data_IF_233362974252
#
_entry.id   IF_233362974252
#
_cell.length_a   1.000
_cell.length_b   1.000
_cell.length_c   1.000
_cell.angle_alpha   90.00
_cell.angle_beta   90.00
_cell.angle_gamma   90.00
#
_symmetry.space_group_name_H-M   'P 1'
#
loop_
_entity.id
_entity.type
_entity.pdbx_description
1 polymer ?
#
# COMPACT_ATOMS: atom_id res chain seq x y z
N UNK A 1 -1.72 4.97 8.41
CA UNK A 1 -2.43 4.34 9.47
C UNK A 1 -2.93 3.48 9.56
N UNK A 2 -3.76 3.13 9.34
CA UNK A 2 -4.47 1.46 9.09
C UNK A 2 -3.26 0.76 8.95
N UNK A 3 -2.28 0.41 8.63
CA UNK A 3 -1.11 -0.36 8.86
C UNK A 3 -0.48 0.00 10.37
N UNK A 4 -0.22 0.57 10.58
CA UNK A 4 0.36 1.27 12.15
C UNK A 4 -0.65 1.27 12.72
N UNK A 5 -1.63 1.23 12.52
CA UNK A 5 -2.91 0.76 13.65
C UNK A 5 -3.17 -0.90 14.07
N UNK A 6 -2.92 -1.41 12.77
CA UNK A 6 -2.75 -2.69 12.66
C UNK A 6 -1.60 -3.63 13.87
N UNK A 7 -0.52 -2.78 13.20
CA UNK A 7 0.76 -2.70 13.88
C UNK A 7 0.79 -2.41 15.36
N UNK A 8 0.08 -1.31 15.97
CA UNK A 8 -0.17 -0.93 17.05
C UNK A 8 -1.07 -2.16 18.33
N UNK A 9 -1.98 -2.16 17.35
CA UNK A 9 -2.65 -3.99 18.01
C UNK A 9 -2.48 -5.23 18.03
N UNK A 10 -0.73 -5.01 17.47
CA UNK A 10 -0.09 -6.74 17.65
C UNK A 10 -0.21 -7.45 16.54
N UNK A 11 -1.07 -6.96 15.07
CA UNK A 11 -0.92 -7.51 13.94
C UNK A 11 0.24 -7.49 13.07
N UNK A 12 0.54 -8.54 12.38
CA UNK A 12 1.69 -8.12 11.29
C UNK A 12 1.65 -7.40 9.62
N UNK A 13 2.27 -7.03 9.77
CA UNK A 13 2.81 -6.03 8.53
C UNK A 13 3.51 -6.92 7.51
N UNK A 14 3.20 -6.50 6.09
CA UNK A 14 3.99 -6.75 5.32
C UNK A 14 3.69 -5.73 4.00
N UNK A 15 4.97 -4.99 3.52
CA UNK A 15 4.57 -3.96 2.83
C UNK A 15 5.44 -4.47 1.49
N UNK A 16 4.67 -4.47 -0.14
CA UNK A 16 5.51 -4.55 -1.03
C UNK A 16 5.03 -3.07 -2.02
N UNK A 17 6.60 -2.95 -2.28
CA UNK A 17 6.45 -2.57 -3.53
C UNK A 17 7.16 -2.96 -4.77
N UNK A 18 6.83 -2.66 -5.66
CA UNK A 18 7.02 -3.36 -7.00
C UNK A 18 8.41 -2.44 -7.80
N UNK A 19 8.50 -1.28 -7.92
CA UNK A 19 9.72 -0.77 -7.99
C UNK A 19 10.77 -0.02 -6.41
N UNK A 20 11.86 0.70 -6.67
CA UNK A 20 12.21 1.06 -5.46
C UNK A 20 11.49 2.47 -5.30
N UNK A 21 11.17 3.13 -6.65
CA UNK A 21 10.58 4.54 -6.73
C UNK A 21 12.45 5.41 -7.03
N UNK A 22 13.05 4.76 -7.67
CA UNK A 22 14.70 4.95 -7.67
C UNK A 22 14.51 6.53 -8.70
N UNK A 23 13.41 6.88 -9.88
CA UNK A 23 13.82 7.72 -11.04
C UNK A 23 13.26 9.04 -10.12
N UNK A 24 12.89 9.33 -9.09
CA UNK A 24 12.22 10.59 -8.38
C UNK A 24 13.60 11.15 -7.48
N UNK A 25 15.57 10.68 -7.94
CA UNK A 25 16.76 10.88 -7.68
C UNK A 25 16.24 12.24 -7.17
N UNK A 26 16.89 12.82 -5.92
CA UNK A 26 17.16 13.94 -5.73
C UNK A 26 18.38 14.76 -6.61
N UNK A 27 18.89 16.34 -7.01
CA UNK A 27 19.95 16.60 -7.11
C UNK A 27 21.25 16.77 -6.37
N UNK A 28 22.33 16.13 -6.94
CA UNK A 28 23.72 15.64 -6.51
C UNK A 28 23.13 14.19 -6.04
N UNK A 29 22.95 13.36 -6.58
CA UNK A 29 22.72 11.76 -6.18
C UNK A 29 22.85 10.96 -7.40
N UNK A 30 22.99 9.92 -7.91
CA UNK A 30 22.70 9.03 -8.63
C UNK A 30 21.56 8.29 -8.74
N UNK A 31 21.11 7.78 -9.36
CA UNK A 31 19.66 6.72 -9.42
C UNK A 31 20.27 5.18 -8.55
N UNK A 32 21.35 4.74 -9.01
CA UNK A 32 21.83 3.54 -8.56
C UNK A 32 21.64 4.40 -6.43
N UNK A 33 22.55 5.26 -6.55
CA UNK A 33 22.50 5.60 -5.09
C UNK A 33 20.91 5.87 -4.20
N UNK A 34 20.49 6.77 -4.60
CA UNK A 34 18.72 6.56 -4.47
C UNK A 34 18.10 5.32 -4.68
N UNK A 35 18.57 4.52 -4.95
CA UNK A 35 17.90 3.25 -5.29
C UNK A 35 17.85 2.59 -4.11
N UNK A 36 19.39 2.58 -3.64
CA UNK A 36 20.08 1.94 -2.34
C UNK A 36 19.08 2.81 -1.24
N UNK A 37 19.27 4.22 -0.93
CA UNK A 37 18.38 4.69 -0.35
C UNK A 37 17.08 4.12 -0.45
N UNK A 38 16.47 4.38 -1.05
CA UNK A 38 14.98 4.30 -1.10
C UNK A 38 14.74 2.56 -0.35
N UNK A 39 15.71 1.42 -1.15
CA UNK A 39 15.74 0.38 -0.18
C UNK A 39 15.43 0.38 1.22
N UNK A 40 16.94 0.67 1.75
CA UNK A 40 17.25 1.23 3.40
C UNK A 40 15.70 1.98 3.96
N UNK A 41 14.89 2.53 3.90
CA UNK A 41 14.30 3.34 3.87
C UNK A 41 12.28 2.29 3.71
N UNK A 42 12.78 1.66 3.01
CA UNK A 42 11.14 1.01 2.98
C UNK A 42 11.66 -0.62 4.11
N UNK A 43 12.92 -0.74 4.55
CA UNK A 43 13.00 -1.60 5.37
C UNK A 43 12.78 -0.64 7.20
N UNK A 44 13.54 0.13 6.82
CA UNK A 44 13.22 1.22 8.06
C UNK A 44 11.90 1.35 8.58
N UNK A 45 10.42 1.98 7.79
CA UNK A 45 9.48 1.98 7.71
C UNK A 45 8.51 1.07 8.12
N UNK A 46 8.98 -0.64 7.75
CA UNK A 46 8.50 -1.70 7.84
C UNK A 46 8.93 -1.93 9.51
N UNK A 47 10.42 -1.91 9.64
CA UNK A 47 11.10 -2.22 11.09
C UNK A 47 9.78 -1.46 11.88
N UNK A 48 10.33 -0.04 12.22
CA UNK A 48 9.44 0.90 13.15
C UNK A 48 8.05 -0.04 13.07
N UNK A 49 6.95 -0.55 12.23
CA UNK A 49 5.74 -1.23 12.31
C UNK A 49 5.99 -2.03 12.57
N UNK A 50 7.15 -3.01 13.17
CA UNK A 50 7.62 -4.75 13.37
C UNK A 50 6.87 -5.45 12.22
N UNK A 51 7.00 -5.31 10.99
CA UNK A 51 6.68 -5.94 9.50
C UNK A 51 8.05 -6.52 9.01
N UNK A 52 7.60 -6.53 7.77
CA UNK A 52 8.15 -7.37 6.81
C UNK A 52 8.33 -6.20 5.51
N UNK A 53 8.99 -5.93 4.88
CA UNK A 53 9.44 -5.54 3.75
C UNK A 53 9.89 -6.01 2.44
N UNK A 54 9.41 -5.92 1.32
CA UNK A 54 9.38 -6.49 0.10
C UNK A 54 9.64 -5.45 -1.10
N UNK A 55 10.81 -5.73 -1.55
CA UNK A 55 10.95 -4.69 -2.83
C UNK A 55 11.46 -5.53 -3.93
N UNK A 56 10.37 -5.31 -5.08
CA UNK A 56 10.96 -6.42 -6.30
C UNK A 56 11.77 -5.37 -6.95
N UNK A 57 12.39 -5.93 -8.44
CA UNK A 57 13.33 -5.08 -8.60
C UNK A 57 12.91 -4.47 -10.06
N UNK A 58 11.66 -4.40 -10.32
CA UNK A 58 10.91 -3.60 -11.38
C UNK A 58 11.59 -2.42 -11.81
N UNK A 59 11.94 -1.91 -12.89
CA UNK A 59 12.57 0.00 -13.35
C UNK A 59 10.90 0.63 -12.70
N UNK A 60 11.64 1.38 -12.23
CA UNK A 60 10.35 2.50 -11.57
C UNK A 60 9.99 3.57 -12.97
N UNK A 61 8.71 4.10 -13.14
CA UNK A 61 8.23 4.49 -14.20
C UNK A 61 8.05 3.90 -15.29
N UNK A 62 8.47 2.21 -15.32
CA UNK A 62 8.32 1.44 -16.57
C UNK A 62 7.66 0.33 -15.95
N UNK A 63 7.45 0.00 -14.46
CA UNK A 63 6.59 -1.20 -14.29
C UNK A 63 6.32 -1.88 -15.24
N UNK A 64 6.44 -3.43 -15.60
CA UNK A 64 6.22 -4.46 -16.63
C UNK A 64 4.33 -4.48 -16.12
N UNK A 65 3.59 -4.52 -17.39
CA UNK A 65 2.18 -5.12 -16.68
C UNK A 65 2.10 -6.71 -17.71
N UNK A 66 2.82 -7.45 -17.04
CA UNK A 66 2.85 -9.17 -17.39
C UNK A 66 2.60 -10.19 -16.66
N UNK A 67 2.41 -10.81 -17.02
CA UNK A 67 1.90 -12.35 -15.94
C UNK A 67 3.54 -12.43 -14.96
N UNK A 68 4.63 -12.46 -15.72
CA UNK A 68 5.79 -12.44 -14.75
C UNK A 68 5.58 -12.05 -13.02
N UNK A 69 5.43 -10.70 -13.39
CA UNK A 69 5.27 -9.12 -12.44
C UNK A 69 3.88 -10.11 -11.58
N UNK A 70 2.81 -10.59 -12.34
CA UNK A 70 1.80 -10.82 -11.46
C UNK A 70 1.62 -12.41 -10.74
N UNK A 71 2.31 -13.20 -10.82
CA UNK A 71 2.82 -14.32 -10.29
C UNK A 71 3.95 -13.89 -9.15
N UNK A 72 4.51 -13.37 -9.36
CA UNK A 72 5.59 -12.89 -8.29
C UNK A 72 4.67 -12.11 -7.43
N UNK A 73 3.65 -11.15 -7.08
CA UNK A 73 2.99 -10.48 -6.68
C UNK A 73 2.04 -12.13 -5.96
N UNK A 74 1.38 -12.79 -6.74
CA UNK A 74 0.42 -13.89 -6.12
C UNK A 74 1.42 -15.12 -5.31
N UNK A 75 2.42 -15.34 -5.62
CA UNK A 75 3.53 -15.98 -4.36
C UNK A 75 4.04 -15.30 -3.40
N UNK A 76 3.99 -13.55 -3.40
CA UNK A 76 4.47 -12.95 -1.89
C UNK A 76 2.69 -13.47 -1.04
N UNK A 77 1.61 -13.14 -1.55
CA UNK A 77 0.01 -13.45 -1.59
C UNK A 77 0.04 -14.49 -0.68
N UNK A 78 0.01 -15.66 -1.74
CA UNK A 78 0.60 -16.75 -0.73
C UNK A 78 1.39 -17.14 0.57
N UNK A 79 2.57 -16.41 0.36
CA UNK A 79 3.57 -16.72 1.47
C UNK A 79 3.28 -15.91 2.97
N UNK A 80 2.81 -14.49 2.49
CA UNK A 80 2.24 -13.87 3.56
C UNK A 80 1.04 -14.15 4.24
N UNK A 81 -0.13 -14.96 3.32
CA UNK A 81 -1.25 -14.95 3.89
C UNK A 81 -2.45 -13.98 3.99
N UNK A 82 -2.06 -12.56 4.02
CA UNK A 82 -2.82 -11.45 4.31
C UNK A 82 -4.16 -11.82 4.86
N UNK A 83 -4.83 -11.17 6.17
CA UNK A 83 -6.11 -11.05 6.30
C UNK A 83 -6.65 -9.63 5.67
N UNK A 84 -6.14 -8.85 4.93
CA UNK A 84 -6.29 -7.58 3.49
C UNK A 84 -5.33 -7.20 2.93
N UNK A 85 -5.43 -7.15 1.76
CA UNK A 85 -4.81 -6.41 1.01
C UNK A 85 -5.16 -5.57 0.83
N UNK A 86 -4.48 -4.30 0.61
CA UNK A 86 -4.52 -2.78 0.23
C UNK A 86 -3.54 -2.70 -0.67
N UNK A 87 -3.94 -1.87 -2.16
CA UNK A 87 -3.75 -1.35 -3.33
C UNK A 87 -3.95 -0.20 -3.81
N UNK A 88 -3.05 0.42 -5.07
CA UNK A 88 -3.69 1.20 -5.58
C UNK A 88 -5.01 1.67 -6.24
N UNK A 89 -5.70 2.53 -6.30
CA UNK A 89 -6.68 2.62 -6.69
C UNK A 89 -6.72 2.54 -8.45
N UNK A 90 -7.77 2.12 -9.30
CA UNK A 90 -7.19 1.78 -10.66
C UNK A 90 -6.90 3.27 -11.58
N UNK A 91 -7.63 4.75 -11.00
CA UNK A 91 -7.49 5.37 -12.04
C UNK A 91 -6.37 6.73 -11.37
N UNK A 92 -5.15 6.34 -11.25
CA UNK A 92 -3.86 7.38 -11.12
C UNK A 92 -3.18 8.26 -12.39
N UNK A 93 -2.75 9.06 -12.06
CA UNK A 93 -2.31 10.11 -13.15
C UNK A 93 -0.26 9.14 -13.29
N UNK A 94 -0.17 8.42 -12.21
CA UNK A 94 1.32 7.49 -12.27
C UNK A 94 0.46 6.43 -12.77
N UNK A 95 1.42 6.16 -13.72
CA UNK A 95 0.92 4.82 -14.80
C UNK A 95 1.13 3.45 -14.03
N UNK A 96 2.79 3.64 -13.45
CA UNK A 96 2.80 2.31 -12.29
C UNK A 96 2.00 2.37 -11.23
N UNK A 97 0.94 3.34 -10.59
CA UNK A 97 -0.03 3.09 -9.77
C UNK A 97 -0.58 2.21 -10.68
N UNK A 98 -1.33 2.86 -11.63
CA UNK A 98 -3.04 1.96 -12.44
C UNK A 98 -1.89 1.02 -12.86
N UNK A 99 -0.66 0.61 -13.15
CA UNK A 99 -0.07 -0.89 -13.49
C UNK A 99 -0.51 -1.97 -12.45
N UNK A 100 0.53 -1.04 -11.29
CA UNK A 100 -0.07 -1.69 -9.84
C UNK A 100 -0.99 -2.20 -9.19
N UNK A 101 -2.07 -1.54 -9.34
CA UNK A 101 -3.96 -2.06 -9.45
C UNK A 101 -4.24 -2.96 -10.16
N UNK A 102 -3.99 -3.30 -11.48
CA UNK A 102 -4.03 -4.34 -12.41
C UNK A 102 -3.28 -5.65 -11.88
N UNK A 103 -1.87 -5.27 -11.81
CA UNK A 103 -1.19 -6.38 -11.41
C UNK A 103 -1.78 -7.23 -10.29
N UNK A 104 -1.98 -6.41 -8.97
CA UNK A 104 -2.21 -6.98 -8.00
C UNK A 104 -4.06 -7.65 -7.88
N UNK A 105 -4.34 -6.97 -8.35
CA UNK A 105 -6.31 -7.25 -8.71
C UNK A 105 -6.07 -8.53 -9.58
N UNK A 106 -5.14 -8.95 -10.15
CA UNK A 106 -4.74 -10.08 -11.15
C UNK A 106 -4.36 -11.15 -10.22
N UNK A 107 -3.44 -11.02 -9.57
CA UNK A 107 -2.31 -11.95 -8.73
C UNK A 107 -3.15 -12.06 -7.92
N UNK A 108 -4.18 -10.94 -7.10
CA UNK A 108 -5.20 -11.71 -5.70
C UNK A 108 -6.14 -12.53 -6.55
N UNK A 109 -6.60 -12.49 -7.29
CA UNK A 109 -7.46 -13.83 -8.16
C UNK A 109 -6.54 -15.05 -8.33
N UNK A 110 -5.38 -14.77 -8.68
CA UNK A 110 -4.65 -16.24 -8.97
C UNK A 110 -4.16 -16.58 -7.30
N UNK A 111 -3.89 -15.90 -6.59
CA UNK A 111 -3.73 -16.35 -5.48
C UNK A 111 -4.75 -17.68 -4.55
N UNK A 112 -5.99 -16.99 -4.90
CA UNK A 112 -7.01 -17.33 -4.77
C UNK A 112 -7.25 -19.09 -5.05
N UNK A 113 -6.94 -19.02 -6.15
CA UNK A 113 -7.04 -20.41 -7.20
C UNK A 113 -6.61 -21.65 -7.15
N UNK A 114 -7.24 -22.55 -6.33
CA UNK A 114 -5.86 -23.73 -6.50
C UNK A 114 -5.76 -24.42 -7.55
N UNK A 115 -6.53 -24.02 -8.80
CA UNK A 115 -5.97 -24.51 -9.86
C UNK A 115 -4.67 -23.61 -10.80
N UNK A 116 -4.24 -22.46 -10.19
CA UNK A 116 -3.04 -21.54 -10.28
C UNK A 116 -1.99 -22.61 -9.14
N UNK A 117 -1.18 -23.25 -10.21
CA UNK A 117 -0.09 -24.41 -9.66
C UNK A 117 0.90 -23.30 -9.30
N UNK A 118 1.33 -23.03 -7.59
CA UNK A 118 2.68 -22.35 -7.15
C UNK A 118 3.21 -23.30 -6.15
N UNK A 119 3.96 -22.96 -5.73
CA UNK A 119 4.82 -24.02 -4.62
C UNK A 119 4.05 -24.02 -3.24
N UNK A 120 3.23 -22.57 -2.72
CA UNK A 120 2.71 -22.42 -1.99
C UNK A 120 1.03 -22.94 -2.37
N UNK A 121 0.58 -22.89 -1.27
CA UNK A 121 -0.86 -23.17 -0.87
C UNK A 121 -1.98 -21.60 -1.46
N UNK A 122 -2.98 -22.41 -2.05
CA UNK A 122 -4.12 -20.66 -2.52
C UNK A 122 -4.46 -20.28 -1.69
N UNK A 123 -4.66 -18.91 -0.90
CA UNK A 123 -4.77 -17.55 -0.38
C UNK A 123 -5.66 -16.79 -1.16
N UNK A 124 -7.23 -16.77 -0.08
CA UNK A 124 -7.49 -15.65 -0.60
C UNK A 124 -7.82 -14.18 0.83
N UNK A 125 -8.03 -13.22 0.48
CA UNK A 125 -8.30 -11.71 1.62
C UNK A 125 -9.05 -11.36 0.88
N UNK A 126 -9.59 -10.26 1.52
CA UNK A 126 -10.27 -8.44 0.81
C UNK A 126 -9.48 -8.00 -0.08
N UNK A 127 -9.90 -7.80 -0.46
CA UNK A 127 -8.81 -6.44 -1.37
C UNK A 127 -9.44 -5.08 -1.18
N UNK A 128 -8.80 -3.62 -1.08
CA UNK A 128 -8.94 -2.75 -0.56
C UNK A 128 -8.32 -1.87 -1.69
N UNK A 129 -8.94 -0.91 -2.41
CA UNK A 129 -8.08 0.33 -2.65
C UNK A 129 -7.92 1.84 -2.04
N UNK A 130 -6.57 2.07 -1.54
CA UNK A 130 -6.82 2.97 -0.78
C UNK A 130 -6.62 4.54 -1.38
N UNK A 131 -7.09 5.41 -0.82
CA UNK A 131 -6.81 7.22 -1.03
C UNK A 131 -5.39 7.69 -1.22
N UNK A 132 -5.19 7.80 -2.56
CA UNK A 132 -4.01 8.49 -2.57
C UNK A 132 -4.35 9.60 -3.61
N UNK A 133 -3.58 10.86 -2.97
CA UNK A 133 -3.62 12.30 -3.93
C UNK A 133 -3.21 12.10 -5.16
N UNK A 134 -2.63 10.93 -6.15
CA UNK A 134 -2.08 10.45 -7.35
C UNK A 134 -3.25 9.71 -7.99
N UNK A 135 -4.15 9.42 -7.46
CA UNK A 135 -5.18 8.18 -7.89
C UNK A 135 -6.46 8.86 -7.48
N UNK A 136 -6.99 10.05 -7.51
CA UNK A 136 -7.55 10.72 -6.89
C UNK A 136 -9.33 10.96 -8.24
N UNK A 137 -8.82 10.23 -9.44
CA UNK A 137 -9.96 10.46 -10.47
C UNK A 137 -10.64 9.47 -10.25
N UNK A 138 -12.17 9.75 -10.36
CA UNK A 138 -12.72 8.95 -9.41
C UNK A 138 -13.11 8.11 -8.66
N UNK A 139 -12.70 8.40 -7.24
CA UNK A 139 -11.95 7.39 -5.92
C UNK A 139 -13.73 8.33 -5.45
N UNK A 140 -14.15 7.27 -4.68
CA UNK A 140 -15.35 7.51 -3.96
C UNK A 140 -14.49 6.46 -2.66
N UNK A 141 -15.03 7.45 -1.64
CA UNK A 141 -14.70 6.79 -0.61
C UNK A 141 -16.25 5.89 0.33
N UNK A 142 -15.89 4.59 0.54
CA UNK A 142 -16.20 3.88 0.29
C UNK A 142 -17.04 2.98 1.93
N UNK A 143 -15.38 2.84 2.78
CA UNK A 143 -15.12 2.38 3.63
C UNK A 143 -14.27 3.17 4.29
N UNK A 144 -14.80 3.48 5.60
CA UNK A 144 -13.32 4.44 6.93
C UNK A 144 -12.96 3.33 7.32
N UNK A 145 -12.14 2.98 7.91
CA UNK A 145 -10.95 2.79 8.67
C UNK A 145 -10.52 3.54 9.72
N UNK A 146 -10.76 3.53 11.23
CA UNK A 146 -10.63 4.36 12.21
C UNK A 146 -9.04 4.25 12.29
N UNK A 147 -8.04 5.06 12.17
CA UNK A 147 -6.70 5.04 12.75
C UNK A 147 -6.62 5.55 14.27
N UNK A 148 -6.29 4.31 15.43
CA UNK A 148 -6.34 4.86 16.39
C UNK A 148 -5.04 6.10 16.35
N UNK A 149 -5.24 6.16 17.94
CA UNK A 149 -4.27 7.50 18.18
C UNK A 149 -2.74 6.93 18.40
N UNK A 150 -2.60 5.79 18.82
CA UNK A 150 -1.51 5.08 18.57
C UNK A 150 -0.84 5.13 17.47
N UNK A 151 -1.60 4.26 16.36
CA UNK A 151 -1.54 4.13 15.51
C UNK A 151 -1.46 5.16 14.56
N UNK A 152 -1.73 6.56 14.78
CA UNK A 152 -1.56 7.61 14.03
C UNK A 152 -0.19 8.28 14.66
N UNK A 153 0.49 8.04 15.64
CA UNK A 153 1.57 8.89 16.29
C UNK A 153 2.79 7.28 15.48
N UNK A 154 2.43 6.24 15.54
CA UNK A 154 3.28 4.99 14.94
C UNK A 154 3.38 5.35 13.62
N UNK A 155 2.21 5.63 13.04
CA UNK A 155 2.42 6.46 11.55
C UNK A 155 3.15 7.61 11.04
N UNK A 156 3.46 8.72 11.85
CA UNK A 156 3.92 9.66 11.93
C UNK A 156 5.54 9.73 12.21
N UNK A 157 5.81 8.66 12.95
CA UNK A 157 7.07 8.19 12.81
C UNK A 157 7.82 7.25 12.19
N UNK A 158 7.13 6.25 11.46
CA UNK A 158 7.28 5.18 10.19
C UNK A 158 7.68 6.42 9.40
N UNK A 159 6.53 6.93 8.60
CA UNK A 159 6.79 7.55 7.75
C UNK A 159 7.91 8.71 7.28
N UNK A 160 8.43 9.05 8.37
CA UNK A 160 9.20 10.50 8.34
C UNK A 160 11.06 9.38 8.04
N UNK A 161 10.47 8.06 7.71
CA UNK A 161 12.03 7.72 7.67
C UNK A 161 12.39 7.47 5.80
N UNK A 162 11.04 8.09 5.03
CA UNK A 162 11.40 8.22 3.44
C UNK A 162 11.42 9.87 3.30
N UNK A 163 12.65 9.89 2.67
CA UNK A 163 13.03 11.33 2.36
C UNK A 163 12.25 11.86 1.46
N UNK A 164 11.39 11.48 0.58
CA UNK A 164 10.16 12.28 -0.15
C UNK A 164 9.58 12.47 0.96
N UNK A 165 9.46 12.60 2.23
CA UNK A 165 8.19 12.74 3.07
C UNK A 165 8.96 13.90 3.82
N UNK A 166 10.16 13.99 3.69
CA UNK A 166 10.67 15.14 5.10
C UNK A 166 11.59 15.97 4.14
N UNK A 167 11.86 15.77 3.01
CA UNK A 167 13.32 16.47 1.82
C UNK A 167 12.55 17.45 1.11
N UNK A 168 11.40 16.47 0.15
CA UNK A 168 11.32 17.27 -1.02
C UNK A 168 10.30 18.11 -0.94
N UNK A 169 10.78 18.43 -1.95
CA UNK A 169 10.11 20.30 -1.71
C UNK A 169 8.82 20.01 -2.76
N UNK A 170 8.47 19.41 -3.51
CA UNK A 170 7.76 18.57 -4.39
C UNK A 170 6.23 19.01 -4.41
N UNK A 171 6.27 18.11 -3.26
CA UNK A 171 4.83 18.21 -1.98
C UNK A 171 4.47 17.83 -0.88
N UNK A 172 4.07 18.59 -0.24
CA UNK A 172 3.76 18.37 1.32
C UNK A 172 3.40 17.36 2.00
N UNK A 173 4.11 15.86 1.46
CA UNK A 173 3.49 14.55 1.70
C UNK A 173 2.98 14.29 3.43
N UNK A 174 3.70 14.64 4.04
CA UNK A 174 3.76 14.60 5.63
C UNK A 174 2.09 15.52 6.19
N UNK A 175 1.81 16.32 6.02
CA UNK A 175 1.19 17.17 6.30
C UNK A 175 -0.03 17.19 5.64
N UNK A 176 -0.32 16.57 4.06
CA UNK A 176 -1.00 16.34 3.24
C UNK A 176 -2.06 15.22 3.93
N UNK A 177 -1.14 14.01 4.05
CA UNK A 177 -1.33 12.97 4.55
C UNK A 177 -1.88 12.93 6.47
N UNK A 178 -1.45 13.80 6.60
CA UNK A 178 -2.01 14.19 8.01
C UNK A 178 -3.06 14.54 8.44
N UNK A 179 -3.78 15.77 7.29
CA UNK A 179 -4.90 16.39 7.51
C UNK A 179 -5.92 15.62 6.56
N UNK A 180 -5.40 14.95 5.74
CA UNK A 180 -6.56 13.83 5.32
C UNK A 180 -6.75 13.31 6.38
N UNK A 181 -6.44 12.79 7.05
CA UNK A 181 -6.87 11.26 8.10
C UNK A 181 -7.81 12.06 9.09
N UNK A 182 -6.77 13.41 9.51
CA UNK A 182 -8.11 14.18 10.72
C UNK A 182 -9.58 14.24 9.69
N UNK A 183 -9.32 14.53 8.29
CA UNK A 183 -10.58 15.29 7.57
C UNK A 183 -11.50 13.66 7.66
N UNK A 184 -10.97 12.67 7.30
CA UNK A 184 -11.26 11.45 7.08
C UNK A 184 -12.05 10.67 8.62
N UNK A 185 -11.32 11.32 9.58
CA UNK A 185 -11.45 11.12 10.59
C UNK A 185 -12.98 11.98 11.58
N UNK A 186 -13.10 13.36 10.60
CA UNK A 186 -13.72 14.25 11.22
C UNK A 186 -15.46 13.34 10.28
N UNK A 187 -15.27 13.38 9.28
CA UNK A 187 -16.14 12.78 8.26
C UNK A 187 -16.94 11.12 8.98
N UNK A 188 -15.59 10.30 9.76
CA UNK A 188 -16.41 9.31 10.39
C UNK A 188 -17.01 9.28 11.97
N UNK A 189 -16.29 10.52 12.73
CA UNK A 189 -16.94 10.76 13.73
C UNK A 189 -15.75 10.21 14.84
N UNK A 190 -14.76 10.19 14.32
CA UNK A 190 -13.20 9.52 15.00
C UNK A 190 -12.01 10.38 14.88
N UNK A 191 -11.09 10.51 15.70
CA UNK A 191 -10.00 11.14 15.91
C UNK A 191 -9.27 11.37 14.32
N UNK A 192 -9.00 10.07 14.20
CA UNK A 192 -8.37 9.73 12.79
C UNK A 192 -9.06 8.40 11.67
N UNK A 193 -9.30 9.06 10.19
CA UNK A 193 -9.26 7.46 9.59
C UNK A 193 -8.60 7.50 8.19
N UNK A 194 -8.37 6.46 7.61
CA UNK A 194 -8.73 6.27 6.06
C UNK A 194 -9.58 5.56 5.37
N UNK A 195 -9.57 6.25 3.93
CA UNK A 195 -10.87 5.45 3.25
C UNK A 195 -10.47 4.31 2.14
N UNK A 196 -10.88 3.43 1.91
CA UNK A 196 -10.93 2.51 0.87
C UNK A 196 -11.95 2.31 0.09
N UNK A 197 -11.89 2.61 -1.08
CA UNK A 197 -12.80 1.38 -2.32
C UNK A 197 -13.02 0.07 -2.05
N UNK A 198 -13.72 -0.81 -2.46
CA UNK A 198 -13.94 -2.26 -2.69
C UNK A 198 -13.97 -2.61 -4.01
N UNK A 199 -13.95 -3.48 -4.37
CA UNK A 199 -13.98 -3.87 -5.54
C UNK A 199 -15.76 -3.93 -5.90
N UNK A 200 -16.99 -3.75 -6.59
CA UNK A 200 -18.11 -3.75 -6.39
C UNK A 200 -18.99 -4.74 -6.73
N UNK A 201 -18.14 -6.05 -6.64
CA UNK A 201 -18.98 -7.34 -7.03
C UNK A 201 -18.80 -7.92 -5.28
N UNK A 202 -17.63 -7.37 -4.41
CA UNK A 202 -18.15 -7.87 -3.41
C UNK A 202 -19.04 -8.22 -2.06
N UNK A 203 -19.64 -8.99 -2.34
CA UNK A 203 -20.79 -9.12 -1.61
C UNK A 203 -20.90 -9.77 -0.27
N UNK A 204 -21.05 -8.74 0.85
CA UNK A 204 -20.52 -9.19 2.12
C UNK A 204 -22.21 -9.64 2.75
N UNK A 205 -21.97 -10.96 3.56
CA UNK A 205 -22.96 -11.26 4.70
C UNK A 205 -23.10 -10.52 5.68
N UNK A 206 -24.18 -9.62 6.14
CA UNK A 206 -24.59 -9.10 7.46
C UNK A 206 -25.15 -10.36 7.98
N UNK A 207 -24.24 -10.65 9.28
CA UNK A 207 -25.21 -11.29 10.15
C UNK A 207 -26.66 -10.81 10.26
N UNK A 208 -27.73 -11.49 11.03
CA UNK A 208 -28.77 -11.75 11.54
C UNK A 208 -28.93 -10.38 12.01
N UNK A 209 -29.79 -9.51 11.99
CA UNK A 209 -30.75 -8.12 12.58
C UNK A 209 -31.34 -9.27 14.05
#
# INVERSE_FOLDING_TARGET
GILATCAAGGGHIATLALTAGEKGVPAGQTVEQYREQKLREAEAFAGILGGTSYVLDYPDGFLPDNEEVRLAVCDLIRKEKPDLIVTHHEKSMHKDHAACHRIVKDAWFYAALPAVRRELPHHFAPLRFAENWEDAVDYKPFEYLEVSEEGFALWQKAVQTHWFVTGSASFPYFEYYSHLKRLRGIEARRPYAETYMRLPEEVRLTGGL
#
